data_IF_536421785445
#
_entry.id   IF_536421785445
#
_cell.length_a   1.000
_cell.length_b   1.000
_cell.length_c   1.000
_cell.angle_alpha   90.00
_cell.angle_beta   90.00
_cell.angle_gamma   90.00
#
_symmetry.space_group_name_H-M   'P 1'
#
loop_
_entity.id
_entity.type
_entity.pdbx_description
1 polymer ?
#
# COMPACT_ATOMS: atom_id res chain seq x y z
N UNK A 1 -13.69 17.79 -2.41
CA UNK A 1 -11.99 17.08 -2.46
C UNK A 1 -12.43 15.87 -3.31
N UNK A 2 -11.33 15.32 -4.38
CA UNK A 2 -11.50 14.44 -5.12
C UNK A 2 -9.90 14.48 -6.02
N UNK A 3 -10.19 13.59 -6.76
CA UNK A 3 -9.31 13.24 -7.73
C UNK A 3 -8.90 14.90 -8.94
N UNK A 4 -7.74 15.46 -8.14
CA UNK A 4 -7.92 16.75 -8.44
C UNK A 4 -6.81 16.49 -9.75
N UNK A 5 -6.88 17.81 -11.06
CA UNK A 5 -6.25 17.41 -12.18
C UNK A 5 -5.20 18.57 -11.77
N UNK A 6 -4.83 19.42 -11.22
CA UNK A 6 -3.63 20.48 -10.81
C UNK A 6 -2.80 19.87 -9.85
N UNK A 7 -3.20 18.65 -8.64
CA UNK A 7 -2.50 17.90 -7.93
C UNK A 7 -1.53 17.06 -8.48
N UNK A 8 -2.70 16.47 -9.42
CA UNK A 8 -1.78 15.21 -10.25
C UNK A 8 -0.42 15.59 -11.12
N UNK A 9 -1.32 16.72 -12.02
CA UNK A 9 0.00 17.55 -13.22
C UNK A 9 1.26 17.54 -12.21
N UNK A 10 0.95 18.09 -11.04
CA UNK A 10 1.71 18.50 -10.01
C UNK A 10 2.96 17.59 -9.42
N UNK A 11 2.32 16.46 -9.06
CA UNK A 11 3.08 14.94 -9.30
C UNK A 11 3.73 14.54 -10.12
N UNK A 12 2.83 14.73 -11.49
CA UNK A 12 3.83 14.39 -12.79
C UNK A 12 4.84 15.21 -13.25
N UNK A 13 4.74 16.26 -12.74
CA UNK A 13 5.86 17.49 -13.25
C UNK A 13 7.04 17.46 -12.18
N UNK A 14 6.75 16.98 -10.91
CA UNK A 14 7.84 17.14 -10.21
C UNK A 14 8.45 15.86 -10.00
N UNK A 15 7.58 14.47 -10.32
CA UNK A 15 8.24 13.09 -11.04
C UNK A 15 8.94 13.12 -12.43
N UNK A 16 8.84 14.07 -13.15
CA UNK A 16 9.51 14.48 -14.13
C UNK A 16 10.71 15.06 -14.24
N UNK A 17 10.73 16.09 -12.96
CA UNK A 17 12.14 16.93 -12.87
C UNK A 17 13.08 15.94 -12.17
N UNK A 18 12.77 15.12 -10.79
CA UNK A 18 13.23 14.42 -10.83
C UNK A 18 13.93 13.26 -11.35
N UNK A 19 13.42 12.71 -12.40
CA UNK A 19 14.04 12.06 -13.54
C UNK A 19 15.26 12.71 -14.27
N UNK A 20 14.66 13.77 -14.65
CA UNK A 20 15.81 14.31 -15.47
C UNK A 20 16.60 14.91 -14.61
N UNK A 21 16.84 14.94 -13.39
CA UNK A 21 18.16 15.66 -12.10
C UNK A 21 18.85 14.50 -12.01
N UNK A 22 18.08 13.17 -11.74
CA UNK A 22 18.52 12.11 -11.23
C UNK A 22 19.13 10.89 -12.33
N UNK A 23 18.18 10.88 -12.73
CA UNK A 23 18.13 9.63 -14.05
C UNK A 23 17.94 7.93 -13.24
N UNK A 24 17.07 7.95 -12.05
CA UNK A 24 16.64 6.62 -11.77
C UNK A 24 16.41 5.65 -12.10
N UNK A 25 16.66 4.24 -12.18
CA UNK A 25 16.25 3.40 -13.28
C UNK A 25 15.50 2.94 -12.48
N UNK A 26 14.20 1.79 -12.98
CA UNK A 26 13.46 1.46 -12.31
C UNK A 26 13.88 0.46 -11.06
N UNK A 27 14.74 0.29 -10.46
CA UNK A 27 15.18 -0.57 -9.90
C UNK A 27 15.76 0.24 -8.94
N UNK A 28 15.18 1.56 -8.91
CA UNK A 28 15.51 2.71 -7.78
C UNK A 28 14.58 3.69 -7.61
N UNK A 29 13.47 3.58 -8.22
CA UNK A 29 12.29 3.61 -7.57
C UNK A 29 11.17 3.11 -7.06
N UNK A 30 10.59 3.40 -5.94
CA UNK A 30 10.34 2.74 -4.83
C UNK A 30 8.68 2.95 -4.72
N UNK A 31 7.91 2.36 -4.28
CA UNK A 31 6.52 3.10 -4.07
C UNK A 31 6.61 1.93 -2.49
N UNK A 32 6.02 2.89 -1.19
CA UNK A 32 5.64 2.09 0.36
C UNK A 32 4.42 2.65 0.52
N UNK A 33 3.56 1.79 0.81
CA UNK A 33 2.16 2.10 1.47
C UNK A 33 1.65 1.08 2.91
N UNK A 34 0.48 1.13 3.50
CA UNK A 34 0.32 0.45 4.87
C UNK A 34 -1.03 -0.42 3.70
N UNK A 35 -1.18 -1.29 4.39
CA UNK A 35 -2.63 -2.11 4.88
C UNK A 35 -2.50 -2.90 6.12
N UNK A 36 -4.22 -2.37 6.55
CA UNK A 36 -4.67 -3.05 7.57
C UNK A 36 -5.21 -4.54 6.72
N UNK A 37 -4.68 -5.69 8.37
CA UNK A 37 -5.19 -6.96 7.68
C UNK A 37 -6.06 -7.18 8.66
N UNK A 38 -6.63 -8.22 9.06
CA UNK A 38 -7.46 -8.95 10.13
C UNK A 38 -7.56 -9.99 10.24
N UNK A 39 -7.67 -10.59 11.65
CA UNK A 39 -8.06 -11.60 11.91
C UNK A 39 -9.15 -12.27 11.97
N UNK A 40 -10.40 -11.75 11.44
CA UNK A 40 -11.56 -12.17 10.28
C UNK A 40 -11.64 -11.32 9.66
N UNK A 41 -11.25 -12.36 8.30
CA UNK A 41 -11.26 -11.55 7.07
C UNK A 41 -12.80 -11.70 6.38
N UNK A 42 -13.06 -10.23 6.06
CA UNK A 42 -14.47 -9.72 5.83
C UNK A 42 -14.65 -10.24 4.85
N UNK A 43 -14.61 -10.96 4.04
CA UNK A 43 -15.00 -11.64 2.60
C UNK A 43 -15.69 -12.70 2.72
N UNK A 44 -16.86 -12.54 2.73
CA UNK A 44 -18.08 -14.03 1.89
C UNK A 44 -17.69 -14.39 0.83
N UNK A 45 -17.44 -15.67 1.04
CA UNK A 45 -17.21 -16.16 -0.67
C UNK A 45 -18.58 -16.60 -1.37
N UNK A 46 -18.52 -16.02 -2.44
CA UNK A 46 -19.52 -16.32 -3.49
C UNK A 46 -19.63 -17.77 -3.41
N UNK A 47 -20.78 -17.95 -3.11
CA UNK A 47 -21.38 -20.06 -3.30
C UNK A 47 -22.22 -19.93 -3.77
N UNK A 48 -22.13 -21.22 -4.72
CA UNK A 48 -23.22 -21.70 -5.26
C UNK A 48 -24.21 -22.27 -4.16
N UNK A 49 -25.20 -22.45 -3.79
CA UNK A 49 -25.84 -23.00 -3.02
C UNK A 49 -27.21 -23.68 -3.97
N UNK A 50 -27.87 -24.97 -3.46
CA UNK A 50 -28.77 -25.53 -4.11
C UNK A 50 -30.45 -24.67 -3.66
N UNK A 51 -30.93 -24.46 -4.70
CA UNK A 51 -32.12 -23.66 -4.89
C UNK A 51 -33.34 -24.02 -4.12
N UNK A 52 -32.81 -23.30 -2.88
CA UNK A 52 -33.98 -23.08 -1.46
C UNK A 52 -33.21 -23.30 -0.20
N UNK A 53 -31.70 -23.35 0.42
CA UNK A 53 -31.13 -23.05 1.43
C UNK A 53 -30.54 -21.70 1.72
N UNK A 54 -31.44 -21.16 2.20
CA UNK A 54 -31.21 -19.23 2.46
C UNK A 54 -29.82 -19.32 3.47
N UNK A 55 -29.37 -20.20 4.05
CA UNK A 55 -28.24 -19.84 4.89
C UNK A 55 -26.95 -20.68 4.79
N UNK A 56 -25.96 -20.27 4.44
CA UNK A 56 -24.75 -20.87 4.11
C UNK A 56 -23.74 -20.37 5.47
N UNK A 57 -23.81 -20.86 6.74
CA UNK A 57 -22.99 -20.69 7.89
C UNK A 57 -21.46 -20.95 6.98
N UNK A 58 -20.84 -19.53 7.25
CA UNK A 58 -19.10 -19.91 7.32
C UNK A 58 -18.82 -19.71 9.03
N UNK A 59 -17.80 -20.58 8.77
CA UNK A 59 -17.47 -21.00 10.39
C UNK A 59 -16.35 -19.32 10.30
N UNK A 60 -16.97 -18.84 11.27
CA UNK A 60 -16.34 -17.29 11.72
C UNK A 60 -14.99 -18.00 12.67
N UNK A 61 -13.92 -16.91 12.68
CA UNK A 61 -13.03 -17.20 13.38
C UNK A 61 -13.00 -16.85 14.90
N UNK A 62 -14.01 -14.89 15.17
CA UNK A 62 -14.49 -14.71 16.31
C UNK A 62 -15.46 -13.41 15.97
N UNK A 63 -16.16 -12.85 16.82
CA UNK A 63 -17.23 -12.07 16.48
C UNK A 63 -16.29 -10.40 16.10
N UNK A 64 -15.01 -10.00 16.33
CA UNK A 64 -14.40 -8.97 15.98
C UNK A 64 -12.76 -9.59 15.95
N UNK A 65 -12.64 -8.77 15.13
CA UNK A 65 -11.08 -9.02 14.64
C UNK A 65 -10.13 -7.73 15.12
N UNK A 66 -8.82 -8.69 15.39
CA UNK A 66 -7.36 -7.51 15.49
C UNK A 66 -7.53 -7.00 14.37
N UNK A 67 -7.21 -5.56 14.49
CA UNK A 67 -6.41 -5.50 12.75
C UNK A 67 -5.10 -5.37 13.18
N UNK A 68 -3.97 -6.00 12.21
CA UNK A 68 -2.77 -5.39 12.48
C UNK A 68 -2.33 -4.75 11.40
N UNK A 69 -1.35 -3.87 11.14
CA UNK A 69 -0.98 -3.09 9.98
C UNK A 69 0.40 -3.54 9.26
N UNK A 70 0.60 -3.54 8.09
CA UNK A 70 1.82 -4.06 7.57
C UNK A 70 1.87 -3.32 6.53
N UNK A 71 3.10 -2.48 6.55
CA UNK A 71 4.25 -1.95 5.44
C UNK A 71 4.46 -2.83 4.49
N UNK A 72 4.23 -2.16 3.18
CA UNK A 72 4.90 -2.99 1.63
C UNK A 72 5.51 -1.94 1.47
N UNK A 73 6.89 -2.73 0.65
CA UNK A 73 6.92 -1.50 -0.33
C UNK A 73 7.92 -2.63 -1.67
N UNK A 74 7.82 -1.92 -2.78
CA UNK A 74 8.80 -2.84 -3.63
C UNK A 74 8.79 -1.76 -4.72
N UNK A 75 9.81 -2.03 -5.84
CA UNK A 75 10.74 -1.35 -6.72
C UNK A 75 9.72 -1.50 -8.55
N UNK A 76 9.74 -0.53 -9.08
CA UNK A 76 9.53 -0.54 -10.48
C UNK A 76 10.23 -1.60 -11.13
N UNK A 77 10.94 -2.06 -11.22
CA UNK A 77 11.50 -3.71 -11.46
C UNK A 77 11.16 -4.71 -11.06
N UNK A 78 10.58 -4.86 -9.99
CA UNK A 78 9.79 -5.70 -9.03
C UNK A 78 11.00 -6.55 -7.93
N UNK A 79 11.53 -5.83 -7.46
CA UNK A 79 12.51 -5.66 -6.42
C UNK A 79 11.43 -5.39 -5.17
N UNK A 80 11.35 -6.51 -4.14
CA UNK A 80 10.07 -6.48 -3.65
C UNK A 80 11.12 -5.84 -1.48
N UNK A 81 10.76 -5.24 -1.00
CA UNK A 81 11.32 -4.83 0.26
C UNK A 81 10.40 -5.91 1.56
N UNK A 82 11.42 -6.80 2.18
CA UNK A 82 10.54 -7.66 3.31
C UNK A 82 9.75 -6.67 3.66
N UNK A 83 8.39 -7.32 3.50
CA UNK A 83 7.45 -6.30 4.47
C UNK A 83 7.39 -6.68 6.15
N UNK A 84 7.07 -4.56 6.49
CA UNK A 84 7.27 -4.53 7.86
C UNK A 84 5.87 -4.56 9.00
N UNK A 85 5.75 -5.25 9.75
CA UNK A 85 4.69 -5.63 10.24
C UNK A 85 4.42 -5.79 11.90
N UNK A 86 3.36 -5.16 12.37
CA UNK A 86 3.37 -5.79 13.68
C UNK A 86 3.53 -6.62 14.42
N UNK A 87 3.64 -7.95 13.39
CA UNK A 87 3.87 -9.39 14.00
C UNK A 87 5.18 -10.25 13.63
N UNK A 88 5.89 -10.71 14.14
CA UNK A 88 7.04 -11.95 13.98
C UNK A 88 6.81 -13.00 12.73
N UNK A 89 7.77 -13.00 12.19
CA UNK A 89 7.98 -13.82 11.49
C UNK A 89 7.10 -13.98 9.78
N UNK A 90 6.53 -12.86 9.75
CA UNK A 90 5.73 -12.87 8.33
C UNK A 90 6.25 -13.49 7.15
N UNK A 91 7.55 -13.13 7.20
CA UNK A 91 8.83 -13.32 5.72
C UNK A 91 10.61 -13.58 6.57
N UNK A 92 11.02 -14.21 6.29
CA UNK A 92 12.23 -14.36 6.79
C UNK A 92 13.15 -13.04 6.82
N UNK A 93 13.02 -12.10 6.31
CA UNK A 93 13.44 -10.87 6.55
C UNK A 93 12.54 -10.16 6.95
N UNK A 94 11.08 -10.23 7.34
CA UNK A 94 9.86 -9.33 7.95
C UNK A 94 10.37 -8.45 9.35
N UNK A 95 10.46 -6.98 9.57
CA UNK A 95 10.66 -6.66 10.91
C UNK A 95 9.32 -6.10 11.63
N UNK A 96 9.55 -6.75 12.42
CA UNK A 96 8.76 -6.23 13.98
C UNK A 96 8.67 -5.07 13.96
N UNK A 97 7.31 -4.08 13.50
CA UNK A 97 7.00 -3.00 14.29
C UNK A 97 6.54 -3.27 15.84
N UNK A 98 6.58 -2.70 16.94
CA UNK A 98 6.07 -2.70 17.90
C UNK A 98 5.24 -1.57 18.30
N UNK A 99 4.22 -1.28 18.09
CA UNK A 99 3.21 -0.48 18.87
C UNK A 99 2.36 -0.45 19.75
N UNK A 100 2.00 0.32 20.29
CA UNK A 100 1.12 0.43 21.69
C UNK A 100 0.17 0.43 21.45
N UNK A 101 -0.26 1.28 20.06
CA UNK A 101 -1.40 2.02 20.05
C UNK A 101 -2.32 1.37 18.37
N UNK A 102 -1.31 -0.10 17.75
CA UNK A 102 -1.79 -0.73 16.79
C UNK A 102 -1.69 0.77 15.19
N UNK A 103 -1.55 1.30 15.55
CA UNK A 103 -1.41 2.46 14.38
C UNK A 103 0.14 2.76 14.19
N UNK A 104 0.15 3.35 13.20
CA UNK A 104 1.72 3.88 12.70
C UNK A 104 2.16 5.02 13.31
N UNK A 105 2.80 5.17 14.35
CA UNK A 105 3.58 6.57 14.71
C UNK A 105 4.70 7.10 13.67
N UNK A 106 5.03 8.01 14.07
CA UNK A 106 6.70 8.41 13.53
C UNK A 106 7.71 7.74 13.69
N UNK A 107 7.94 6.87 14.96
CA UNK A 107 8.61 5.84 15.04
C UNK A 107 8.61 4.79 14.22
N UNK A 108 7.56 3.98 14.09
CA UNK A 108 7.65 2.69 13.14
C UNK A 108 8.17 3.45 11.77
N UNK A 109 7.44 4.49 11.30
CA UNK A 109 8.00 5.58 10.04
C UNK A 109 9.34 5.21 9.86
N UNK A 110 10.01 5.86 11.41
CA UNK A 110 11.45 5.75 11.18
C UNK A 110 12.53 4.30 11.03
N UNK A 111 11.71 3.35 11.76
CA UNK A 111 11.89 1.36 11.81
C UNK A 111 11.90 1.49 10.46
N UNK A 112 10.58 1.36 9.51
CA UNK A 112 10.93 1.17 8.08
C UNK A 112 12.07 1.90 7.63
N UNK A 113 11.90 3.47 7.56
CA UNK A 113 13.21 3.83 6.69
C UNK A 113 14.57 3.15 7.04
N UNK A 114 14.65 2.77 8.01
CA UNK A 114 16.26 2.26 8.05
C UNK A 114 16.47 0.75 8.22
N UNK A 115 15.14 0.07 7.76
CA UNK A 115 15.07 -0.93 6.99
C UNK A 115 15.07 -0.64 5.65
N UNK A 116 14.03 -0.08 4.96
CA UNK A 116 14.24 0.57 3.62
C UNK A 116 15.61 0.55 3.37
N UNK A 117 16.39 1.18 4.33
CA UNK A 117 17.82 1.91 3.78
C UNK A 117 19.05 0.58 3.63
N UNK A 118 18.90 -0.87 4.61
CA UNK A 118 19.66 -1.69 4.68
C UNK A 118 18.98 -3.20 3.65
N UNK A 119 17.76 -2.73 3.13
CA UNK A 119 18.09 -2.94 1.71
C UNK A 119 18.01 -2.97 0.85
N UNK A 120 17.72 -1.54 0.28
CA UNK A 120 17.71 -0.53 -0.36
C UNK A 120 19.02 0.18 -1.04
N UNK A 121 19.88 0.18 0.53
CA UNK A 121 21.89 0.52 0.06
C UNK A 121 21.68 1.81 -0.70
N UNK A 122 20.50 3.03 -0.31
CA UNK A 122 20.85 4.41 -0.89
C UNK A 122 22.14 4.77 -0.77
N UNK A 123 22.96 5.71 -1.62
CA UNK A 123 23.86 6.24 -1.78
C UNK A 123 24.15 7.29 -2.33
N UNK A 124 25.17 8.27 -2.44
CA UNK A 124 25.11 9.36 -3.58
C UNK A 124 25.17 9.24 -5.14
N UNK A 125 26.27 7.96 -5.30
CA UNK A 125 26.53 7.20 -6.71
C UNK A 125 25.01 6.66 -7.15
N UNK A 126 24.36 5.86 -6.52
CA UNK A 126 23.06 5.36 -6.67
C UNK A 126 21.95 5.83 -5.80
N UNK A 127 21.63 6.82 -5.66
CA UNK A 127 20.16 7.78 -4.62
C UNK A 127 19.11 6.73 -5.29
N UNK A 128 17.79 6.89 -4.38
CA UNK A 128 17.02 6.11 -4.58
C UNK A 128 15.17 7.54 -4.40
N UNK A 129 14.45 6.99 -5.26
CA UNK A 129 13.07 7.51 -4.99
C UNK A 129 12.37 7.08 -4.26
N UNK A 130 11.99 7.20 -3.39
CA UNK A 130 10.70 6.65 -2.52
C UNK A 130 9.39 7.38 -2.87
N UNK A 131 8.68 6.84 -3.06
CA UNK A 131 7.29 7.20 -3.59
C UNK A 131 5.63 6.49 -2.82
N UNK A 132 5.48 7.79 -1.55
CA UNK A 132 4.37 7.45 -0.43
C UNK A 132 3.33 8.19 -0.58
N UNK A 133 2.38 8.10 0.26
CA UNK A 133 1.14 9.27 0.27
C UNK A 133 2.15 10.55 1.24
N UNK A 134 0.36 11.25 1.79
CA UNK A 134 1.16 12.60 2.26
C UNK A 134 0.40 12.60 4.02
N UNK A 135 0.28 11.08 4.23
CA UNK A 135 0.24 11.46 5.34
C UNK A 135 1.15 11.76 6.71
N UNK A 136 0.31 12.22 7.51
CA UNK A 136 1.55 12.89 8.80
C UNK A 136 2.24 12.73 9.52
N UNK A 137 2.56 10.89 9.72
CA UNK A 137 3.17 10.02 10.09
C UNK A 137 4.62 10.38 9.15
N UNK A 138 4.43 10.06 7.88
CA UNK A 138 5.30 10.64 7.15
C UNK A 138 6.54 12.00 6.97
N UNK A 139 5.76 13.03 7.52
CA UNK A 139 6.30 14.19 7.83
C UNK A 139 7.29 14.68 8.99
N UNK A 140 7.07 14.05 9.69
CA UNK A 140 8.39 14.18 11.07
C UNK A 140 9.61 14.85 10.34
N UNK A 141 10.40 15.95 10.92
CA UNK A 141 11.51 16.40 11.05
C UNK A 141 12.24 15.48 10.95
N UNK A 142 12.73 13.94 11.78
CA UNK A 142 13.34 13.32 11.44
C UNK A 142 13.32 12.48 10.44
N UNK A 143 12.02 12.16 9.92
CA UNK A 143 12.32 11.13 8.65
C UNK A 143 12.93 11.85 6.98
N UNK A 144 12.27 13.31 7.79
CA UNK A 144 12.98 14.23 6.25
C UNK A 144 14.41 14.58 6.46
N UNK A 145 15.19 14.51 7.38
CA UNK A 145 16.39 14.54 7.67
C UNK A 145 17.25 13.38 7.63
N UNK A 146 16.45 12.42 8.02
CA UNK A 146 17.27 10.88 7.61
C UNK A 146 17.67 10.52 5.91
N UNK A 147 16.24 10.93 5.22
CA UNK A 147 15.99 10.46 4.26
C UNK A 147 17.29 11.57 3.21
N UNK A 148 17.77 12.45 3.34
CA UNK A 148 18.27 13.72 3.11
C UNK A 148 19.45 12.96 3.30
N UNK A 149 20.32 12.82 4.87
CA UNK A 149 21.26 12.05 4.94
C UNK A 149 21.64 10.93 3.96
N UNK A 150 20.73 10.05 3.47
CA UNK A 150 20.99 8.52 3.30
C UNK A 150 20.92 8.88 1.48
N UNK A 151 20.62 9.63 0.80
CA UNK A 151 20.32 10.09 -0.69
C UNK A 151 18.94 9.60 -0.77
N UNK A 152 17.72 9.06 0.01
CA UNK A 152 16.65 8.94 -0.64
C UNK A 152 15.52 10.39 -0.50
N UNK A 153 15.36 10.22 -2.22
CA UNK A 153 14.39 11.54 -2.32
C UNK A 153 12.93 10.85 -2.64
N UNK A 154 12.33 11.65 -1.39
CA UNK A 154 10.87 11.86 -1.38
C UNK A 154 9.66 12.38 -2.40
N UNK A 155 8.42 11.60 -2.95
CA UNK A 155 7.82 12.04 -3.75
C UNK A 155 6.20 11.94 -3.18
N UNK A 156 5.77 12.90 -2.83
CA UNK A 156 4.49 12.03 -2.33
C UNK A 156 3.26 12.16 -3.52
N UNK A 157 2.60 11.18 -3.64
CA UNK A 157 1.37 11.08 -4.74
C UNK A 157 -0.20 12.21 -4.29
N UNK A 158 -0.53 12.83 -5.03
CA UNK A 158 -1.50 13.89 -5.06
C UNK A 158 -2.61 13.23 -3.99
N UNK A 159 -3.24 14.22 -2.90
CA UNK A 159 -4.29 14.27 -2.04
C UNK A 159 -5.34 13.42 -3.22
N UNK A 160 -6.02 11.94 -2.46
CA UNK A 160 -6.97 11.72 -2.93
C UNK A 160 -7.18 10.70 -4.13
N UNK A 161 -5.89 10.56 -4.33
CA UNK A 161 -5.73 10.10 -5.41
C UNK A 161 -4.92 8.52 -5.47
N UNK A 162 -4.97 7.86 -4.09
CA UNK A 162 -4.17 6.18 -4.02
C UNK A 162 -4.59 5.47 -4.93
N UNK A 163 -6.19 5.15 -4.88
CA UNK A 163 -6.83 4.23 -6.15
C UNK A 163 -6.21 4.59 -7.33
N UNK A 164 -5.46 5.09 -7.81
CA UNK A 164 -5.17 5.53 -9.90
C UNK A 164 -3.50 5.91 -9.59
N UNK A 165 -3.19 6.41 -8.10
CA UNK A 165 -1.37 7.03 -8.72
C UNK A 165 -0.59 6.39 -7.24
N UNK A 166 -1.49 5.15 -6.34
CA UNK A 166 -0.48 4.14 -5.92
C UNK A 166 -0.24 2.64 -6.57
N UNK A 167 0.91 2.32 -6.50
CA UNK A 167 0.77 1.50 -7.03
C UNK A 167 0.25 0.09 -6.38
N UNK A 168 0.77 0.27 -5.04
CA UNK A 168 0.39 -0.86 -4.31
C UNK A 168 -1.24 -1.31 -3.90
N UNK A 169 -1.54 0.37 -3.71
CA UNK A 169 -3.00 0.07 -3.59
C UNK A 169 -4.23 -0.31 -5.18
N UNK A 170 -3.42 0.17 -5.90
CA UNK A 170 -4.67 -0.27 -7.59
C UNK A 170 -3.88 -1.77 -8.07
N UNK A 171 -3.07 -2.23 -7.75
CA UNK A 171 -1.96 -3.61 -8.12
C UNK A 171 -1.83 -4.79 -6.84
N UNK A 172 -1.64 -4.17 -5.50
CA UNK A 172 -1.18 -5.23 -4.85
C UNK A 172 -2.26 -5.66 -3.92
N UNK A 173 -2.74 -4.72 -3.11
CA UNK A 173 -3.36 -4.89 -1.82
C UNK A 173 -4.35 -5.62 -1.86
N UNK A 174 -5.52 -5.28 -3.14
CA UNK A 174 -6.67 -6.21 -3.23
C UNK A 174 -6.27 -7.61 -3.92
N UNK A 175 -5.62 -8.48 -4.52
CA UNK A 175 -4.86 -9.26 -4.53
C UNK A 175 -4.33 -10.05 -3.75
N UNK A 176 -3.61 -9.51 -2.29
CA UNK A 176 -3.09 -9.86 -0.72
C UNK A 176 -4.54 -9.88 0.06
N UNK A 177 -5.31 -9.08 0.55
CA UNK A 177 -6.35 -9.56 0.93
C UNK A 177 -6.82 -11.01 0.37
N UNK A 178 -6.94 -10.64 -1.17
CA UNK A 178 -7.56 -12.17 -1.16
C UNK A 178 -6.92 -13.39 -0.90
N UNK A 179 -6.33 -13.68 -1.24
CA UNK A 179 -5.19 -14.57 -0.81
C UNK A 179 -5.28 -15.14 0.43
N UNK A 180 -5.16 -14.11 1.02
CA UNK A 180 -5.17 -14.19 2.41
C UNK A 180 -6.20 -14.49 3.19
N UNK A 181 -7.36 -14.04 2.77
CA UNK A 181 -8.58 -14.70 2.79
C UNK A 181 -8.54 -16.01 2.88
N UNK A 182 -8.49 -16.31 1.73
CA UNK A 182 -8.77 -17.64 0.59
C UNK A 182 -7.35 -18.64 2.10
N UNK A 183 -6.42 -18.14 2.02
CA UNK A 183 -5.22 -19.25 3.26
C UNK A 183 -6.04 -18.85 4.83
N UNK A 184 -6.70 -17.96 5.34
CA UNK A 184 -7.44 -17.92 6.39
C UNK A 184 -8.82 -19.06 6.23
N UNK A 185 -9.22 -19.03 4.74
CA UNK A 185 -10.89 -20.22 5.37
C UNK A 185 -9.81 -21.62 5.11
N UNK A 186 -8.71 -21.96 4.16
CA UNK A 186 -8.00 -23.24 4.17
C UNK A 186 -7.58 -23.06 6.02
N UNK A 187 -6.72 -22.74 6.40
CA UNK A 187 -6.35 -22.95 8.21
C UNK A 187 -7.78 -23.31 8.64
N UNK A 188 -8.89 -22.61 8.98
CA UNK A 188 -9.70 -23.15 9.44
C UNK A 188 -10.49 -24.48 9.02
N UNK A 189 -11.23 -24.60 7.88
CA UNK A 189 -11.19 -26.25 7.91
C UNK A 189 -10.25 -26.70 7.98
N UNK A 190 -8.57 -27.53 7.92
CA UNK A 190 -8.19 -27.49 8.92
C UNK A 190 -7.56 -28.24 10.47
N UNK A 191 -8.31 -26.65 10.78
CA UNK A 191 -8.03 -26.78 12.87
C UNK A 191 -9.59 -26.56 12.79
N UNK A 192 -10.88 -27.17 12.86
CA UNK A 192 -12.51 -26.95 13.47
C UNK A 192 -12.36 -26.89 14.69
N UNK A 193 -12.84 -25.61 15.22
CA UNK A 193 -13.05 -25.40 16.53
C UNK A 193 -12.24 -24.48 16.93
N UNK A 194 -11.00 -24.50 16.35
CA UNK A 194 -10.00 -23.33 16.75
C UNK A 194 -10.32 -21.71 16.06
N UNK A 195 -9.74 -21.15 16.47
CA UNK A 195 -9.56 -19.32 16.10
C UNK A 195 -8.13 -18.94 15.54
N UNK A 196 -8.12 -18.18 14.62
CA UNK A 196 -6.58 -17.60 14.03
C UNK A 196 -6.01 -16.27 14.99
N UNK A 197 -5.02 -17.12 15.79
CA UNK A 197 -4.52 -16.08 16.67
C UNK A 197 -3.35 -15.51 15.42
N UNK A 198 -2.71 -14.14 16.31
CA UNK A 198 -1.74 -13.24 16.10
C UNK A 198 -0.36 -14.09 15.33
N UNK A 199 0.06 -14.94 15.93
CA UNK A 199 0.96 -15.69 15.12
C UNK A 199 0.80 -17.07 13.97
N UNK A 200 -0.64 -17.37 14.13
CA UNK A 200 -0.90 -17.71 12.86
C UNK A 200 -1.27 -16.51 11.69
N UNK A 201 -1.92 -15.66 12.03
CA UNK A 201 -1.94 -14.25 10.79
C UNK A 201 -0.66 -13.89 10.43
N UNK A 202 0.91 -13.98 11.02
CA UNK A 202 1.95 -13.59 10.36
C UNK A 202 2.44 -15.02 9.43
N UNK A 203 1.62 -16.02 9.76
CA UNK A 203 2.61 -17.57 8.84
C UNK A 203 1.26 -17.30 7.59
N UNK A 204 -0.09 -16.86 7.84
CA UNK A 204 -1.03 -17.22 6.74
C UNK A 204 -0.78 -15.77 5.77
N UNK A 205 -0.23 -14.33 6.34
CA UNK A 205 0.47 -13.31 5.38
C UNK A 205 1.40 -13.53 4.87
N UNK A 206 2.33 -14.29 5.49
CA UNK A 206 3.44 -14.31 4.86
C UNK A 206 3.45 -15.74 3.83
N UNK A 207 2.46 -16.41 3.67
CA UNK A 207 1.90 -17.49 2.48
C UNK A 207 1.28 -16.05 1.43
N UNK A 208 0.10 -15.26 1.90
CA UNK A 208 -0.37 -14.68 1.06
C UNK A 208 0.26 -13.25 0.25
N UNK A 209 1.42 -13.33 1.21
CA UNK A 209 2.33 -12.53 0.26
C UNK A 209 3.16 -12.83 -0.22
N UNK A 210 3.98 -14.03 -0.22
CA UNK A 210 5.00 -14.79 -1.12
C UNK A 210 4.20 -14.76 -2.24
N UNK A 211 3.25 -15.38 -2.71
CA UNK A 211 1.70 -15.74 -3.42
C UNK A 211 1.84 -14.76 -4.47
N UNK A 212 2.17 -13.56 -4.07
CA UNK A 212 1.05 -11.94 -4.79
C UNK A 212 2.70 -11.83 -5.06
N UNK A 213 3.11 -11.48 -4.56
CA UNK A 213 4.92 -11.09 -4.78
C UNK A 213 5.32 -11.66 -6.22
N UNK A 214 5.20 -11.11 -7.15
CA UNK A 214 5.53 -11.44 -8.49
C UNK A 214 6.07 -10.22 -9.12
N UNK A 215 7.04 -10.42 -10.24
CA UNK A 215 8.16 -9.10 -10.68
C UNK A 215 6.64 -8.67 -11.78
N UNK A 216 6.04 -9.10 -12.40
CA UNK A 216 5.34 -8.80 -12.87
C UNK A 216 4.08 -7.59 -12.79
N UNK A 217 3.68 -7.79 -11.28
CA UNK A 217 2.72 -7.41 -10.33
C UNK A 217 3.11 -6.05 -10.52
N UNK A 218 4.64 -5.88 -9.84
CA UNK A 218 5.14 -4.43 -9.36
C UNK A 218 5.53 -3.72 -10.55
N UNK A 219 6.04 -4.47 -11.90
CA UNK A 219 6.09 -3.83 -12.68
C UNK A 219 5.09 -3.19 -13.66
N UNK A 220 3.84 -4.27 -13.50
CA UNK A 220 2.42 -3.58 -13.86
C UNK A 220 1.87 -2.20 -13.24
N UNK A 221 2.05 -2.23 -11.82
CA UNK A 221 1.48 -1.26 -11.09
C UNK A 221 2.21 0.02 -11.54
N UNK A 222 3.24 0.19 -11.51
CA UNK A 222 4.15 1.18 -11.68
C UNK A 222 3.45 2.01 -13.09
N UNK A 223 3.40 0.74 -13.78
CA UNK A 223 2.83 1.25 -15.51
C UNK A 223 1.98 1.61 -15.52
N UNK A 224 0.79 1.30 -14.58
CA UNK A 224 -0.44 1.21 -14.63
C UNK A 224 -0.83 2.74 -14.04
N UNK A 225 -0.04 3.34 -12.95
CA UNK A 225 -0.30 4.70 -12.24
C UNK A 225 0.82 5.76 -13.23
N UNK A 226 1.29 5.32 -14.52
CA UNK A 226 2.22 6.06 -14.98
C UNK A 226 3.37 6.91 -14.50
N UNK A 227 3.86 6.13 -13.87
CA UNK A 227 4.80 6.30 -13.32
C UNK A 227 6.57 5.79 -13.90
N UNK A 228 6.26 4.99 -14.13
CA UNK A 228 7.62 4.12 -14.96
C UNK A 228 6.71 3.19 -16.20
N UNK A 229 7.03 3.81 -17.33
CA UNK A 229 7.68 4.56 -17.84
C UNK A 229 6.84 6.44 -17.53
N UNK A 230 7.17 7.22 -17.37
CA UNK A 230 6.44 8.71 -16.75
C UNK A 230 5.60 8.70 -17.90
N UNK A 231 4.02 8.84 -17.51
CA UNK A 231 3.25 8.91 -18.46
C UNK A 231 2.10 10.36 -17.60
N UNK A 232 2.93 11.39 -18.50
CA UNK A 232 1.72 12.47 -17.94
C UNK A 232 0.01 12.45 -18.04
N UNK A 233 -0.17 11.86 -19.30
CA UNK A 233 -1.39 11.52 -19.71
C UNK A 233 -1.89 10.59 -19.55
N UNK A 234 -1.48 9.42 -18.72
CA UNK A 234 -3.02 8.62 -18.33
C UNK A 234 -3.48 8.79 -17.95
N UNK A 235 -3.70 9.81 -17.25
CA UNK A 235 -5.55 9.82 -17.48
C UNK A 235 -6.49 11.66 -18.20
N UNK A 236 -7.47 11.10 -18.11
CA UNK A 236 -8.58 11.94 -19.40
C UNK A 236 -9.11 12.90 -18.45
N UNK A 237 -9.42 13.88 -19.28
CA UNK A 237 -10.34 14.99 -18.24
C UNK A 237 -11.61 14.64 -17.75
N UNK A 238 -11.95 13.60 -18.32
CA UNK A 238 -13.50 12.75 -17.97
C UNK A 238 -12.80 12.13 -16.74
N UNK A 239 -11.52 11.49 -16.15
CA UNK A 239 -11.27 11.58 -15.03
C UNK A 239 -11.49 11.95 -13.76
N UNK A 240 -11.93 13.84 -14.10
CA UNK A 240 -11.39 14.49 -13.03
C UNK A 240 -12.67 15.17 -12.59
N UNK A 241 -13.94 14.56 -14.12
CA UNK A 241 -15.09 15.41 -13.85
C UNK A 241 -16.03 15.34 -12.54
N UNK A 242 -15.80 14.04 -11.34
CA UNK A 242 -16.52 13.67 -10.06
C UNK A 242 -15.41 15.01 -9.45
N UNK A 243 -14.30 15.13 -9.58
CA UNK A 243 -14.30 16.38 -8.79
C UNK A 243 -14.69 17.35 -8.62
N UNK A 244 -14.38 17.96 -10.16
CA UNK A 244 -14.94 19.16 -11.01
C UNK A 244 -16.93 19.26 -10.59
N UNK A 245 -17.99 19.10 -10.40
CA UNK A 245 -18.83 18.90 -10.02
C UNK A 245 -19.05 19.13 -8.89
N UNK A 246 -18.25 18.03 -8.02
CA UNK A 246 -18.55 18.74 -6.68
C UNK A 246 -18.08 20.49 -6.09
N UNK A 247 -17.11 20.70 -6.62
CA UNK A 247 -16.35 21.87 -6.84
C UNK A 247 -17.55 22.75 -6.74
N UNK A 248 -18.54 22.67 -7.73
CA UNK A 248 -19.62 23.82 -8.65
C UNK A 248 -20.57 23.67 -7.30
N UNK A 249 -20.95 22.18 -7.29
CA UNK A 249 -22.16 22.18 -6.21
C UNK A 249 -21.99 22.93 -4.67
N UNK A 250 -20.38 22.78 -4.00
CA UNK A 250 -20.07 23.92 -3.06
C UNK A 250 -20.11 25.30 -3.26
N UNK A 251 -19.90 25.99 -4.34
CA UNK A 251 -19.39 27.28 -4.76
C UNK A 251 -21.33 27.64 -5.11
N UNK A 252 -22.11 26.56 -5.42
CA UNK A 252 -23.70 26.96 -5.51
C UNK A 252 -24.16 27.16 -3.98
N UNK A 253 -23.88 26.11 -3.53
CA UNK A 253 -24.32 26.48 -1.84
C UNK A 253 -23.79 27.78 -1.11
N UNK A 254 -22.63 28.20 -1.55
CA UNK A 254 -22.21 29.21 -0.66
C UNK A 254 -22.50 30.31 -1.13
N UNK A 255 -22.73 30.96 -2.40
CA UNK A 255 -23.94 31.80 -3.03
C UNK A 255 -25.14 31.97 -2.45
N UNK A 256 -25.39 30.68 -1.82
CA UNK A 256 -26.94 30.71 -1.73
C UNK A 256 -26.95 31.11 0.07
N UNK A 257 -26.22 31.40 1.01
CA UNK A 257 -26.08 31.84 2.27
C UNK A 257 -25.53 33.02 2.32
#
# INVERSE_FOLDING_TARGET
MGFNKIQVELFYSNLTKLMADYGFPPSRIYNMDESGITTVPNKIPKVIAAKGKRSVNKVRSAESGQLITAVCCFSASGHYIPPATLMSGATPDSVLFVSESGYINSEIYMSFLKHFQNHAKANKESPVLLILDNHSSHCSLDAVLYCRKNNIDRLTIPPHSSHRTQPLDRCFFKALKDYYGEYCDHWLVNHPGRTITQDNVAEIFGCAYNKVCTIEKAVNAFRMCGIVPVNKFIFCDEDFLPATLRMLSFQEKMMSL
#
